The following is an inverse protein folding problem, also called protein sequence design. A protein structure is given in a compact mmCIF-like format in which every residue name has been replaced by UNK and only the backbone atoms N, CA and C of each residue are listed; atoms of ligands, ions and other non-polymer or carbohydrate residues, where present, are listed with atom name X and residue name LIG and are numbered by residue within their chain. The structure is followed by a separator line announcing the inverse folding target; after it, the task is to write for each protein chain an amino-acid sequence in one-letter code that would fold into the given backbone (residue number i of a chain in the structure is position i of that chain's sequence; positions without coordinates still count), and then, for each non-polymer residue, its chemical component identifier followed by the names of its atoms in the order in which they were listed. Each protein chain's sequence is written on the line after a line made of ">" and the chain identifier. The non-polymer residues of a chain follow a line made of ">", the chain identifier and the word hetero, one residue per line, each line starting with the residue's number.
data_IF_686320310318
#
_entry.id   IF_686320310318
#
_cell.length_a   1.000
_cell.length_b   1.000
_cell.length_c   1.000
_cell.angle_alpha   90.00
_cell.angle_beta   90.00
_cell.angle_gamma   90.00
#
_symmetry.space_group_name_H-M   'P 1'
#
loop_
_entity.id
_entity.type
_entity.pdbx_description
1 polymer ?
#
# COMPACT_ATOMS: atom_id res chain seq x y z
N UNK A 1 20.40 33.17 -12.98
CA UNK A 1 21.13 31.83 -12.89
C UNK A 1 20.17 31.27 -11.88
N UNK A 2 20.19 31.76 -10.93
CA UNK A 2 19.65 30.68 -9.57
C UNK A 2 18.07 30.30 -9.53
N UNK A 3 17.53 31.39 -10.46
CA UNK A 3 16.20 31.44 -10.48
C UNK A 3 15.70 30.25 -11.79
N UNK A 4 16.30 30.41 -13.12
CA UNK A 4 16.43 29.17 -13.97
C UNK A 4 16.57 27.89 -13.30
N UNK A 5 17.54 27.63 -12.54
CA UNK A 5 17.91 26.65 -11.87
C UNK A 5 16.70 25.54 -11.14
N UNK A 6 15.72 26.81 -10.47
CA UNK A 6 14.73 26.43 -9.39
C UNK A 6 13.61 25.79 -10.13
N UNK A 7 13.53 26.94 -11.37
CA UNK A 7 12.29 26.37 -12.41
C UNK A 7 12.26 25.38 -12.72
N UNK A 8 13.79 24.77 -13.57
CA UNK A 8 13.74 23.47 -14.33
C UNK A 8 13.78 22.02 -13.24
N UNK A 9 14.11 22.67 -11.66
CA UNK A 9 14.13 21.37 -10.94
C UNK A 9 12.94 20.87 -10.20
N UNK A 10 11.63 21.85 -10.52
CA UNK A 10 10.59 22.28 -10.29
C UNK A 10 9.39 21.65 -11.23
N UNK A 11 9.83 21.72 -12.79
CA UNK A 11 9.06 21.49 -13.52
C UNK A 11 9.58 19.91 -13.45
N UNK A 12 10.80 19.31 -13.57
CA UNK A 12 11.25 18.15 -13.66
C UNK A 12 10.49 17.24 -12.72
N UNK A 13 10.76 17.32 -11.33
CA UNK A 13 9.48 17.31 -9.91
C UNK A 13 8.70 16.70 -10.27
N UNK A 14 7.58 17.68 -10.61
CA UNK A 14 6.41 17.75 -11.23
C UNK A 14 5.71 16.91 -12.18
N UNK A 15 6.81 16.61 -13.53
CA UNK A 15 6.84 15.52 -13.96
C UNK A 15 7.17 14.08 -13.67
N UNK A 16 7.65 14.16 -12.86
CA UNK A 16 8.06 13.02 -11.78
C UNK A 16 6.96 12.44 -10.87
N UNK A 17 6.48 13.28 -9.93
CA UNK A 17 5.48 13.02 -9.26
C UNK A 17 3.68 12.76 -10.37
N UNK A 18 3.92 13.51 -11.28
CA UNK A 18 2.46 13.05 -12.31
C UNK A 18 2.54 11.89 -12.53
N UNK A 19 3.90 11.11 -12.84
CA UNK A 19 4.19 9.56 -13.72
C UNK A 19 3.90 8.84 -12.49
N UNK A 20 4.15 8.99 -11.19
CA UNK A 20 3.67 7.92 -10.49
C UNK A 20 2.67 7.94 -9.50
N UNK A 21 2.06 8.77 -10.04
CA UNK A 21 0.58 9.71 -9.99
C UNK A 21 -0.28 8.17 -10.77
N UNK A 22 -0.13 8.95 -12.25
CA UNK A 22 -0.61 8.00 -12.97
C UNK A 22 -0.49 6.37 -12.98
N UNK A 23 0.73 6.07 -12.32
CA UNK A 23 1.33 4.69 -12.45
C UNK A 23 -0.19 3.94 -11.15
N UNK A 24 0.07 5.19 -10.29
CA UNK A 24 -0.61 3.98 -9.13
C UNK A 24 -2.40 4.25 -9.85
N UNK A 25 -2.86 5.14 -10.33
CA UNK A 25 -4.20 5.29 -10.83
C UNK A 25 -4.63 4.14 -12.36
N UNK A 26 -3.50 3.80 -12.73
CA UNK A 26 -3.59 2.89 -13.58
C UNK A 26 -3.70 1.43 -12.97
N UNK A 27 -2.81 0.77 -11.64
CA UNK A 27 -2.70 0.04 -11.12
C UNK A 27 -4.03 -0.21 -9.87
N UNK A 28 -4.81 0.95 -9.76
CA UNK A 28 -5.95 0.72 -8.63
C UNK A 28 -7.05 0.87 -10.11
N UNK A 29 -7.04 0.84 -11.40
CA UNK A 29 -8.03 0.47 -12.02
C UNK A 29 -7.96 -1.14 -12.69
N UNK A 30 -6.51 -1.66 -12.77
CA UNK A 30 -6.36 -2.84 -12.87
C UNK A 30 -6.94 -3.89 -11.74
N UNK A 31 -6.75 -3.07 -10.75
CA UNK A 31 -7.24 -3.89 -9.15
C UNK A 31 -8.35 -4.18 -9.20
N UNK A 32 -9.12 -3.13 -9.85
CA UNK A 32 -10.83 -2.58 -9.82
C UNK A 32 -11.37 -3.87 -10.83
N UNK A 33 -10.56 -4.09 -11.82
CA UNK A 33 -11.27 -4.52 -12.90
C UNK A 33 -11.16 -6.34 -12.63
N UNK A 34 -10.78 -6.65 -11.40
CA UNK A 34 -10.53 -8.48 -11.39
C UNK A 34 -11.42 -8.88 -11.04
N UNK A 35 -12.17 -10.26 -11.27
CA UNK A 35 -12.69 -10.85 -10.53
C UNK A 35 -12.56 -11.40 -9.58
N UNK A 36 -13.77 -12.36 -9.22
CA UNK A 36 -14.24 -12.99 -7.89
C UNK A 36 -12.84 -13.75 -7.63
N UNK A 37 -12.10 -14.17 -6.35
CA UNK A 37 -11.58 -15.19 -6.03
C UNK A 37 -9.85 -14.33 -5.91
N UNK A 38 -9.67 -13.32 -7.04
CA UNK A 38 -8.52 -12.24 -6.66
C UNK A 38 -7.87 -12.57 -5.33
N UNK A 39 -8.68 -12.30 -4.54
CA UNK A 39 -8.16 -12.00 -3.11
C UNK A 39 -6.75 -13.16 -2.36
N UNK A 40 -5.67 -11.90 -2.13
CA UNK A 40 -4.44 -12.95 -1.56
C UNK A 40 -3.99 -13.77 -2.37
N UNK A 41 -4.33 -13.98 -3.47
CA UNK A 41 -3.52 -14.21 -4.92
C UNK A 41 -2.24 -14.18 -5.29
N UNK A 42 -1.25 -14.87 -6.20
CA UNK A 42 -0.09 -14.09 -6.48
C UNK A 42 -0.12 -12.95 -7.39
N UNK A 43 -1.29 -13.14 -8.38
CA UNK A 43 -1.58 -11.87 -8.77
C UNK A 43 -2.09 -10.41 -8.07
N UNK A 44 -2.48 -10.61 -6.79
CA UNK A 44 -3.32 -9.11 -5.89
C UNK A 44 -1.95 -9.43 -5.28
N UNK A 45 -1.03 -10.41 -4.66
CA UNK A 45 0.20 -9.78 -4.35
C UNK A 45 1.23 -9.01 -5.23
N UNK A 46 1.30 -9.14 -6.39
CA UNK A 46 1.68 -8.64 -7.34
C UNK A 46 1.25 -6.60 -7.77
N UNK A 47 0.03 -6.87 -7.54
CA UNK A 47 -0.06 -5.88 -8.00
C UNK A 47 0.04 -4.48 -6.42
N UNK A 48 -0.40 -5.74 -5.37
CA UNK A 48 -0.20 -4.61 -3.91
C UNK A 48 1.24 -4.16 -4.16
N UNK A 49 2.54 -5.09 -4.71
CA UNK A 49 4.02 -4.89 -4.59
C UNK A 49 4.40 -3.53 -5.31
N UNK A 50 3.63 -3.59 -6.49
CA UNK A 50 3.96 -2.84 -7.46
C UNK A 50 3.43 -1.48 -7.17
N UNK A 51 2.69 -1.47 -6.62
CA UNK A 51 1.84 0.04 -6.03
C UNK A 51 2.50 0.01 -4.94
N UNK A 52 3.83 -0.35 -4.15
CA UNK A 52 4.46 -0.76 -3.12
C UNK A 52 5.31 0.35 -3.32
N UNK A 53 5.41 -0.09 -4.97
CA UNK A 53 6.52 0.37 -5.11
C UNK A 53 6.73 1.99 -5.53
N UNK A 54 5.52 1.95 -5.99
CA UNK A 54 5.27 3.47 -6.85
C UNK A 54 4.81 4.42 -5.79
N UNK A 55 4.28 3.92 -4.59
CA UNK A 55 4.22 4.43 -3.35
C UNK A 55 5.15 4.95 -2.68
N UNK A 56 6.23 4.13 -2.62
CA UNK A 56 7.70 4.48 -1.80
C UNK A 56 8.48 5.83 -2.69
N UNK A 57 8.64 5.39 -4.44
CA UNK A 57 8.99 6.52 -5.03
C UNK A 57 8.50 7.68 -4.74
N UNK A 58 7.31 7.83 -5.15
CA UNK A 58 6.34 9.35 -4.65
C UNK A 58 6.48 9.23 -3.46
N UNK A 59 6.36 8.60 -2.37
CA UNK A 59 7.06 9.70 -0.83
C UNK A 59 8.40 10.19 -0.81
N UNK A 60 9.08 9.29 -1.63
CA UNK A 60 10.55 10.25 -1.46
C UNK A 60 10.41 11.20 -1.91
N UNK A 61 9.80 11.82 -3.05
CA UNK A 61 9.59 13.00 -3.79
C UNK A 61 8.82 14.20 -3.29
N UNK A 62 7.98 13.52 -1.78
CA UNK A 62 7.05 14.28 -1.18
C UNK A 62 7.66 15.19 -0.36
N UNK A 63 8.71 14.79 -0.18
CA UNK A 63 9.08 16.15 0.97
C UNK A 63 9.77 17.37 0.55
N UNK A 64 10.31 17.44 -0.87
CA UNK A 64 10.58 18.60 -1.23
C UNK A 64 9.24 19.38 -2.45
N UNK A 65 8.35 18.26 -2.41
CA UNK A 65 7.07 19.26 -3.15
C UNK A 65 5.97 20.18 -2.41
N UNK A 66 5.58 21.31 -3.00
CA UNK A 66 4.22 22.03 -2.10
C UNK A 66 2.81 21.07 -1.56
N UNK A 67 2.26 21.51 -0.96
CA UNK A 67 0.55 20.77 -0.95
C UNK A 67 0.13 21.21 -2.05
N UNK A 68 0.18 22.48 -2.53
CA UNK A 68 -0.63 23.03 -3.50
C UNK A 68 -0.08 22.21 -4.85
N UNK A 69 1.08 22.13 -5.24
CA UNK A 69 1.72 21.39 -6.20
C UNK A 69 1.28 19.76 -6.32
N UNK A 70 1.25 19.15 -5.10
CA UNK A 70 0.85 17.88 -4.67
C UNK A 70 -0.56 17.68 -5.52
N UNK A 71 -1.44 18.75 -4.91
CA UNK A 71 -3.12 18.80 -4.80
C UNK A 71 -3.25 18.97 -6.38
N UNK A 72 -2.74 19.18 -7.24
CA UNK A 72 -2.82 19.67 -8.49
C UNK A 72 -2.15 18.23 -9.31
N UNK A 73 -1.36 17.58 -8.69
CA UNK A 73 -0.97 16.73 -9.84
C UNK A 73 -1.97 15.53 -9.66
N UNK A 74 -2.07 15.60 -8.23
CA UNK A 74 -3.45 14.28 -7.61
C UNK A 74 -4.68 14.54 -8.60
N UNK A 75 -5.18 15.77 -8.61
CA UNK A 75 -6.11 16.14 -9.23
C UNK A 75 -5.54 15.92 -10.71
N UNK A 76 -5.24 16.33 -11.24
CA UNK A 76 -4.47 16.01 -12.91
C UNK A 76 -4.73 14.40 -13.24
N UNK A 77 -4.48 13.40 -12.28
CA UNK A 77 -4.44 11.81 -12.45
C UNK A 77 -5.40 11.54 -11.86
N UNK A 78 -6.81 12.18 -11.62
CA UNK A 78 -7.72 11.72 -10.96
C UNK A 78 -8.19 11.25 -9.32
N UNK A 79 -7.32 11.26 -8.75
CA UNK A 79 -6.85 10.64 -7.51
C UNK A 79 -7.56 11.30 -6.46
N UNK A 80 -8.26 12.75 -6.52
CA UNK A 80 -8.56 13.41 -5.84
C UNK A 80 -8.90 12.70 -4.23
N UNK A 81 -9.64 12.08 -4.51
CA UNK A 81 -10.15 10.99 -3.21
C UNK A 81 -9.60 10.36 -2.81
N UNK A 82 -8.79 9.36 -3.29
CA UNK A 82 -7.47 8.75 -2.81
C UNK A 82 -6.85 9.34 -1.95
N UNK A 83 -5.89 10.52 -2.53
CA UNK A 83 -4.79 11.27 -1.80
C UNK A 83 -5.28 12.67 -1.25
N UNK A 84 -6.23 13.10 -0.86
CA UNK A 84 -6.59 14.13 0.16
C UNK A 84 -5.44 15.20 0.19
N UNK A 85 -4.69 14.20 0.99
CA UNK A 85 -3.17 14.93 1.69
C UNK A 85 -2.13 13.81 1.45
N UNK A 86 -1.19 14.23 1.50
CA UNK A 86 0.34 13.90 1.13
C UNK A 86 0.32 12.66 2.51
N UNK A 87 0.41 12.89 3.52
CA UNK A 87 0.48 11.53 4.74
C UNK A 87 -0.58 10.27 4.48
N UNK A 88 -1.80 10.51 3.56
CA UNK A 88 -2.31 9.11 3.07
C UNK A 88 -1.36 8.50 2.04
N UNK A 89 -0.25 9.08 1.53
CA UNK A 89 0.35 8.07 0.51
C UNK A 89 1.22 7.54 1.23
N UNK A 90 1.89 7.77 2.96
CA UNK A 90 2.79 7.09 3.82
C UNK A 90 1.31 6.22 4.62
N UNK A 91 0.80 6.40 4.46
CA UNK A 91 -0.46 5.43 5.40
C UNK A 91 -0.89 4.49 4.20
N UNK A 92 -1.19 4.90 3.28
CA UNK A 92 -1.36 3.21 2.22
C UNK A 92 -0.43 2.52 2.39
N UNK A 93 0.92 3.08 1.23
CA UNK A 93 2.85 2.17 2.35
C UNK A 93 2.62 1.45 3.32
N UNK A 94 2.47 2.15 4.48
CA UNK A 94 2.39 1.00 5.63
C UNK A 94 1.45 0.38 5.45
N UNK A 95 -0.03 0.43 5.30
CA UNK A 95 -1.21 -0.24 5.17
C UNK A 95 -0.82 -1.41 4.56
N UNK A 96 -0.57 -1.41 3.22
CA UNK A 96 0.03 -2.60 2.10
C UNK A 96 1.08 -3.18 2.62
N UNK A 97 2.34 -2.71 2.80
CA UNK A 97 3.06 -3.84 3.94
C UNK A 97 2.84 -4.55 4.99
N UNK A 98 2.28 -3.70 5.61
CA UNK A 98 1.64 -4.83 6.36
C UNK A 98 0.51 -6.11 6.25
N UNK A 99 -0.03 -5.71 4.77
CA UNK A 99 -0.98 -6.79 4.06
C UNK A 99 0.17 -7.91 3.81
N UNK A 100 1.08 -7.55 2.51
CA UNK A 100 1.70 -8.62 2.22
C UNK A 100 2.66 -9.02 3.09
N UNK A 101 3.35 -8.61 4.46
CA UNK A 101 3.88 -9.19 5.49
C UNK A 101 2.78 -10.45 5.91
N UNK A 102 1.90 -10.47 6.32
CA UNK A 102 0.76 -11.08 7.02
C UNK A 102 0.48 -11.76 5.98
N UNK A 103 0.12 -11.76 4.28
CA UNK A 103 -0.07 -13.10 3.43
C UNK A 103 1.22 -13.74 3.22
N UNK A 104 2.72 -13.24 3.50
CA UNK A 104 3.54 -13.86 3.19
C UNK A 104 4.13 -14.89 4.53
N UNK A 105 3.35 -14.13 5.29
CA UNK A 105 3.53 -14.77 6.88
C UNK A 105 3.15 -16.28 6.61
N UNK A 106 1.61 -15.92 6.31
CA UNK A 106 0.61 -17.25 6.54
C UNK A 106 0.61 -18.41 5.36
N UNK A 107 1.80 -17.57 4.44
CA UNK A 107 2.25 -18.92 3.23
C UNK A 107 2.94 -19.94 3.75
N UNK A 108 3.93 -18.83 4.68
CA UNK A 108 4.88 -19.87 4.74
C UNK A 108 4.46 -20.77 6.11
N UNK A 109 3.17 -20.41 6.48
CA UNK A 109 3.07 -21.35 7.92
C UNK A 109 2.36 -22.33 7.11
N UNK A 110 1.56 -22.71 5.95
CA UNK A 110 0.80 -23.52 5.25
C UNK A 110 1.97 -24.36 4.77
N UNK A 111 3.23 -23.47 4.08
CA UNK A 111 4.14 -24.50 4.00
C UNK A 111 4.59 -25.76 5.01
N UNK A 112 4.98 -24.78 6.27
CA UNK A 112 5.25 -25.39 6.93
C UNK A 112 4.50 -26.86 7.41
N UNK A 113 3.04 -26.65 7.67
CA UNK A 113 2.27 -27.84 8.00
C UNK A 113 1.63 -28.11 7.38
N UNK A 114 2.37 -28.32 5.64
CA UNK A 114 2.22 -29.17 4.75
C UNK A 114 3.10 -30.38 4.10
N UNK A 115 4.64 -29.86 5.00
CA UNK A 115 5.54 -30.31 5.32
C UNK A 115 6.00 -31.15 6.61
N UNK A 116 6.98 -32.16 6.61
CA UNK A 116 7.20 -33.30 7.55
C UNK A 116 7.26 -31.90 8.93
N UNK A 117 6.35 -32.12 9.90
CA UNK A 117 6.88 -31.69 10.88
C UNK A 117 7.42 -32.10 12.45
N UNK A 118 8.36 -31.42 12.65
CA UNK A 118 9.71 -31.96 13.85
C UNK A 118 9.45 -30.06 14.63
N UNK A 119 10.24 -30.94 16.16
CA UNK A 119 10.74 -29.77 16.80
C UNK A 119 11.29 -28.75 16.47
N UNK A 120 11.84 -28.57 15.19
CA UNK A 120 12.46 -27.07 14.87
C UNK A 120 11.30 -26.30 13.75
N UNK A 121 10.60 -27.53 13.39
CA UNK A 121 9.24 -26.76 12.22
C UNK A 121 8.10 -26.01 13.59
N UNK A 122 7.90 -26.87 14.74
CA UNK A 122 6.55 -26.11 15.65
C UNK A 122 7.44 -24.45 16.00
N UNK A 123 8.67 -24.43 16.49
CA UNK A 123 9.53 -23.38 17.29
C UNK A 123 9.33 -22.03 15.82
N UNK A 124 9.43 -22.63 14.28
CA UNK A 124 9.76 -21.66 13.70
C UNK A 124 7.77 -21.18 12.91
N UNK A 125 7.06 -22.20 13.68
CA UNK A 125 5.36 -22.17 13.52
C UNK A 125 5.18 -20.54 14.57
N UNK A 126 5.69 -20.71 15.81
CA UNK A 126 5.68 -20.14 16.94
C UNK A 126 5.96 -18.97 16.28
N UNK A 127 6.73 -18.82 16.15
CA UNK A 127 7.55 -17.33 15.18
C UNK A 127 7.16 -16.60 14.65
N UNK A 128 6.18 -17.59 13.56
CA UNK A 128 5.79 -16.99 12.08
C UNK A 128 4.46 -16.42 12.40
N UNK A 129 3.60 -17.39 13.70
CA UNK A 129 2.21 -17.00 13.88
C UNK A 129 2.33 -15.61 14.95
N UNK A 130 3.41 -15.45 15.69
CA UNK A 130 3.40 -14.18 16.29
C UNK A 130 3.71 -13.23 15.61
N UNK A 131 4.89 -13.14 14.63
CA UNK A 131 5.02 -12.43 13.33
C UNK A 131 3.34 -12.00 12.60
N UNK A 132 2.86 -12.86 12.38
CA UNK A 132 1.11 -12.32 11.23
C UNK A 132 0.75 -11.90 12.20
N UNK A 133 0.86 -12.27 13.47
CA UNK A 133 -0.48 -11.37 14.49
C UNK A 133 0.30 -10.06 15.00
N UNK A 134 1.48 -9.62 14.52
CA UNK A 134 2.03 -8.09 14.79
C UNK A 134 1.41 -7.38 13.43
N UNK A 135 2.16 -8.20 12.08
CA UNK A 135 1.89 -7.52 11.38
C UNK A 135 -0.44 -6.65 11.12
N UNK A 136 -1.12 -7.85 12.06
CA UNK A 136 -2.29 -7.31 11.64
C UNK A 136 -2.53 -6.36 12.50
N UNK A 137 -1.87 -6.42 13.92
CA UNK A 137 -1.76 -5.34 14.51
C UNK A 137 -1.37 -4.15 14.32
N UNK A 138 -0.18 -3.60 13.81
CA UNK A 138 0.54 -2.41 13.43
C UNK A 138 -0.48 -1.94 11.89
N UNK A 139 -1.22 -3.17 11.22
CA UNK A 139 -2.30 -2.59 10.39
C UNK A 139 -3.03 -2.08 10.60
N UNK A 140 -3.71 -2.33 12.14
CA UNK A 140 -5.09 -1.69 12.64
C UNK A 140 -4.69 -0.35 13.12
N UNK A 141 -3.67 -0.36 13.98
CA UNK A 141 -2.92 0.94 14.56
C UNK A 141 -2.80 1.97 13.43
N UNK A 142 -3.00 1.81 12.20
CA UNK A 142 -2.31 2.71 11.29
C UNK A 142 -3.74 2.69 10.30
N UNK A 143 -4.84 1.62 10.02
CA UNK A 143 -5.77 1.95 9.85
C UNK A 143 -7.16 2.71 10.82
N UNK A 144 -6.85 3.02 12.05
CA UNK A 144 -7.20 3.92 12.73
C UNK A 144 -7.09 5.16 12.90
N UNK A 145 -5.54 5.46 12.69
CA UNK A 145 -4.83 6.54 12.14
C UNK A 145 -5.45 7.63 10.58
N UNK A 146 -5.50 6.69 9.80
CA UNK A 146 -6.36 6.58 8.30
C UNK A 146 -7.61 7.56 8.64
N UNK A 147 -8.53 6.92 9.92
CA UNK A 147 -10.24 6.77 10.39
C UNK A 147 -11.32 5.75 9.35
N UNK A 148 -12.37 5.53 9.83
CA UNK A 148 -13.11 4.85 8.62
C UNK A 148 -13.00 4.86 7.60
N UNK A 149 -13.86 6.44 6.90
CA UNK A 149 -14.22 6.48 5.78
C UNK A 149 -13.18 6.84 4.85
N UNK A 150 -11.91 6.89 4.75
CA UNK A 150 -11.07 6.83 4.20
C UNK A 150 -10.66 5.56 4.23
N UNK A 151 -10.09 4.55 5.26
CA UNK A 151 -10.27 3.15 5.64
C UNK A 151 -10.73 2.18 4.30
N UNK A 152 -12.47 2.27 4.63
CA UNK A 152 -13.54 2.22 3.59
C UNK A 152 -13.22 2.03 2.16
N UNK A 153 -12.80 3.08 1.94
CA UNK A 153 -12.36 3.43 0.64
C UNK A 153 -10.89 2.62 -0.10
N UNK A 154 -9.80 2.66 1.14
CA UNK A 154 -8.77 2.15 0.92
C UNK A 154 -9.03 0.19 0.80
N UNK A 155 -9.77 -0.11 1.74
CA UNK A 155 -10.30 -1.53 1.49
C UNK A 155 -11.03 -2.15 0.28
N UNK A 156 -12.15 -0.94 -0.02
CA UNK A 156 -12.54 -1.49 -1.58
C UNK A 156 -11.68 -1.37 -2.55
N UNK A 157 -10.71 0.11 -2.49
CA UNK A 157 -9.72 -0.25 -3.63
C UNK A 157 -9.27 -0.96 -3.95
N UNK A 158 -8.47 -1.44 -3.23
CA UNK A 158 -7.61 -2.92 -3.30
C UNK A 158 -8.22 -4.04 -3.54
N UNK A 159 -9.49 -4.36 -3.51
CA UNK A 159 -9.69 -5.25 -3.28
C UNK A 159 -9.64 -6.46 -2.08
N UNK A 160 -9.51 -5.49 -0.89
CA UNK A 160 -9.19 -6.36 0.12
C UNK A 160 -10.47 -6.63 1.65
N UNK A 161 -11.91 -6.67 0.28
CA UNK A 161 -12.86 -7.15 1.30
C UNK A 161 -12.70 -8.36 2.19
N UNK A 162 -12.07 -8.28 3.19
CA UNK A 162 -12.02 -9.97 3.76
C UNK A 162 -12.25 -9.86 5.03
N UNK A 163 -12.29 -10.75 5.35
CA UNK A 163 -12.99 -10.61 7.52
C UNK A 163 -11.42 -10.46 8.31
N UNK A 164 -10.45 -10.44 7.28
CA UNK A 164 -8.78 -10.31 7.77
C UNK A 164 -8.63 -8.96 8.51
N UNK A 165 -9.17 -8.15 6.95
CA UNK A 165 -9.51 -6.59 7.24
C UNK A 165 -10.62 -6.14 7.63
N UNK A 166 -11.50 -6.68 8.32
CA UNK A 166 -12.87 -5.80 9.04
C UNK A 166 -12.50 -4.91 9.91
N UNK A 167 -13.22 -3.94 9.86
CA UNK A 167 -13.18 -2.70 10.68
C UNK A 167 -13.23 -3.47 11.98
N UNK A 168 -12.87 -2.80 13.15
CA UNK A 168 -13.47 -2.93 14.74
C UNK A 168 -13.57 -1.65 15.15
N UNK A 169 -14.33 -1.48 16.00
CA UNK A 169 -13.95 -0.07 17.16
C UNK A 169 -13.59 -0.67 18.02
#
# INVERSE_FOLDING_TARGET
>A
MLTDYFLYSDVVMIATTQRHLVNIDILLSDIEMQESGFYAGAEHQKYLNDLLRELSALEGMLEHETVHSFQQAVSSAGLENVFKDKRLVSIYQKLISNVLAYWHTVNKIDDILASRFDSHSEKRLELLQAKASRAKSVFKTVAMAMGKNDYSQFITLLGLQHTDWAWRE
#
